data_IF_067204923029
#
_entry.id   IF_067204923029
#
_cell.length_a   1.000
_cell.length_b   1.000
_cell.length_c   1.000
_cell.angle_alpha   90.00
_cell.angle_beta   90.00
_cell.angle_gamma   90.00
#
_symmetry.space_group_name_H-M   'P 1'
#
loop_
_entity.id
_entity.type
_entity.pdbx_description
1 polymer ?
#
# COMPACT_ATOMS: atom_id res chain seq x y z
N UNK A 1 -5.69 9.62 -21.19
CA UNK A 1 -4.48 8.77 -20.66
C UNK A 1 -4.50 8.84 -19.28
N UNK A 2 -5.12 9.21 -18.63
CA UNK A 2 -5.09 9.73 -17.46
C UNK A 2 -5.88 9.06 -16.06
N UNK A 3 -6.83 8.71 -16.87
CA UNK A 3 -7.99 7.92 -15.63
C UNK A 3 -7.31 6.38 -14.93
N UNK A 4 -6.42 5.61 -16.09
CA UNK A 4 -6.59 4.53 -15.64
C UNK A 4 -5.36 4.45 -14.23
N UNK A 5 -4.63 5.35 -14.21
CA UNK A 5 -3.89 5.82 -13.11
C UNK A 5 -4.23 6.38 -11.58
N UNK A 6 -5.34 6.76 -11.90
CA UNK A 6 -6.45 6.70 -10.46
C UNK A 6 -6.96 6.02 -9.74
N UNK A 7 -7.35 4.40 -10.70
CA UNK A 7 -8.09 3.25 -9.95
C UNK A 7 -7.65 3.21 -8.59
N UNK A 8 -8.69 3.33 -7.78
CA UNK A 8 -7.93 2.18 -6.47
C UNK A 8 -8.09 0.79 -6.50
N UNK A 9 -7.27 0.19 -5.90
CA UNK A 9 -7.54 -1.17 -5.98
C UNK A 9 -7.57 -1.46 -4.92
N UNK A 10 -8.78 -2.53 -4.48
CA UNK A 10 -8.64 -3.39 -3.61
C UNK A 10 -7.30 -4.26 -2.77
N UNK A 11 -6.93 -4.54 -1.80
CA UNK A 11 -6.36 -5.48 -1.76
C UNK A 11 -6.46 -6.87 -2.04
N UNK A 12 -6.01 -8.02 -2.33
CA UNK A 12 -6.35 -9.10 -2.56
C UNK A 12 -6.92 -9.66 -1.53
N UNK A 13 -6.24 -9.62 -0.05
CA UNK A 13 -6.23 -10.54 0.74
C UNK A 13 -7.46 -9.57 1.76
N UNK A 14 -8.32 -8.61 1.04
CA UNK A 14 -9.72 -8.30 1.90
C UNK A 14 -10.81 -9.47 2.07
N UNK A 15 -11.30 -9.23 3.36
CA UNK A 15 -12.68 -10.39 3.49
C UNK A 15 -14.09 -9.40 3.09
N UNK A 16 -14.99 -10.26 2.52
CA UNK A 16 -16.36 -9.47 2.13
C UNK A 16 -17.33 -9.30 2.94
N UNK A 17 -16.71 -9.91 4.77
CA UNK A 17 -17.41 -9.73 5.49
C UNK A 17 -17.19 -8.57 6.56
N UNK A 18 -15.77 -7.88 5.81
CA UNK A 18 -15.51 -6.73 6.59
C UNK A 18 -16.26 -5.31 6.53
N UNK A 19 -16.57 -4.92 7.60
CA UNK A 19 -17.08 -3.65 7.32
C UNK A 19 -16.77 -2.24 7.39
N UNK A 20 -15.64 -1.84 7.39
CA UNK A 20 -14.44 -1.14 7.64
C UNK A 20 -13.34 -1.54 6.84
N UNK A 21 -13.40 0.12 6.13
CA UNK A 21 -12.17 -0.10 5.18
C UNK A 21 -11.31 1.41 5.61
N UNK A 22 -9.83 1.60 5.08
CA UNK A 22 -8.85 2.12 5.41
C UNK A 22 -8.65 2.20 3.86
N UNK A 23 -8.22 3.92 3.52
CA UNK A 23 -7.60 4.04 1.82
C UNK A 23 -6.50 4.11 2.16
N UNK A 24 -5.15 3.74 1.87
CA UNK A 24 -3.92 3.37 1.59
C UNK A 24 -3.48 4.46 0.46
N UNK A 25 -2.70 5.06 0.19
CA UNK A 25 -1.86 5.83 -0.65
C UNK A 25 -0.49 5.73 -0.50
N UNK A 26 0.06 4.96 -1.20
CA UNK A 26 1.58 5.54 -1.37
C UNK A 26 2.41 5.87 -2.54
N UNK A 27 3.16 6.84 -2.05
CA UNK A 27 3.85 7.80 -2.60
C UNK A 27 5.25 7.02 -2.75
N UNK A 28 5.57 6.59 -4.29
CA UNK A 28 7.17 6.48 -4.40
C UNK A 28 7.75 8.04 -4.85
N UNK A 29 8.78 8.15 -4.10
CA UNK A 29 9.62 8.90 -5.02
C UNK A 29 10.20 9.37 -6.26
N UNK A 30 10.72 10.12 -6.94
CA UNK A 30 11.28 10.79 -8.33
C UNK A 30 12.58 10.56 -8.67
N UNK A 31 13.56 10.34 -7.47
CA UNK A 31 14.75 10.24 -7.90
C UNK A 31 15.04 8.87 -8.71
N UNK A 32 16.42 8.98 -9.15
CA UNK A 32 16.71 7.94 -10.65
C UNK A 32 16.52 6.18 -9.61
N UNK A 33 16.21 5.28 -9.95
CA UNK A 33 16.40 3.77 -9.48
C UNK A 33 15.13 3.98 -8.06
N UNK A 34 14.03 4.71 -8.09
CA UNK A 34 13.66 5.22 -6.64
C UNK A 34 12.00 4.27 -7.16
N UNK A 35 11.43 3.41 -8.07
CA UNK A 35 11.04 2.43 -7.85
C UNK A 35 11.34 0.92 -7.81
N UNK A 36 10.43 -0.07 -7.61
CA UNK A 36 10.97 -0.84 -7.51
C UNK A 36 10.43 -2.32 -8.26
N UNK A 37 10.82 -3.44 -8.99
CA UNK A 37 9.86 -4.42 -9.53
C UNK A 37 10.37 -5.91 -8.45
N UNK A 38 11.34 -5.51 -7.36
CA UNK A 38 10.71 -6.52 -6.61
C UNK A 38 9.65 -7.17 -5.83
N UNK A 39 9.27 -8.42 -5.73
CA UNK A 39 8.30 -8.27 -5.01
C UNK A 39 8.18 -8.23 -3.36
N UNK A 40 7.95 -6.77 -3.40
CA UNK A 40 7.73 -6.13 -1.91
C UNK A 40 6.35 -5.29 -1.96
N UNK A 41 5.45 -6.76 -1.83
CA UNK A 41 4.18 -6.31 -1.11
C UNK A 41 3.46 -6.65 -0.22
N UNK A 42 3.97 -6.50 0.89
CA UNK A 42 3.87 -7.05 2.38
C UNK A 42 3.89 -5.48 3.45
N UNK A 43 3.12 -5.11 4.17
CA UNK A 43 2.98 -4.04 5.30
C UNK A 43 2.14 -4.51 6.62
N UNK A 44 2.15 -4.22 7.39
CA UNK A 44 1.54 -4.66 8.80
C UNK A 44 1.27 -3.40 9.33
N UNK A 45 -0.15 -2.53 9.62
CA UNK A 45 -0.10 -1.03 9.66
C UNK A 45 -0.79 -1.73 11.64
N UNK A 46 0.08 -0.77 12.22
CA UNK A 46 -0.40 -0.88 13.91
C UNK A 46 -0.74 0.15 14.52
N UNK A 47 -2.02 -0.20 15.35
CA UNK A 47 -2.98 0.87 15.53
C UNK A 47 -2.76 0.90 17.11
N UNK A 48 -3.55 2.05 17.61
CA UNK A 48 -3.65 2.32 18.89
C UNK A 48 -4.45 0.62 19.31
N UNK A 49 -5.46 0.12 18.94
CA UNK A 49 -6.77 -0.70 19.43
C UNK A 49 -6.61 -2.15 18.64
N UNK A 50 -5.48 -1.94 18.03
CA UNK A 50 -5.08 -3.40 17.16
C UNK A 50 -4.15 -3.34 16.26
N UNK A 51 -3.82 -4.61 15.61
CA UNK A 51 -2.47 -4.48 14.14
C UNK A 51 -3.35 -5.28 13.20
N UNK A 52 -3.43 -5.29 11.68
CA UNK A 52 -3.63 -6.12 11.25
C UNK A 52 -3.15 -6.85 10.66
N UNK A 53 -3.49 -8.34 10.12
CA UNK A 53 -2.51 -9.26 9.36
C UNK A 53 -1.51 -8.36 8.20
N UNK A 54 -0.45 -9.37 7.94
CA UNK A 54 0.28 -8.84 7.13
C UNK A 54 0.12 -8.87 5.58
N UNK A 55 -0.44 -7.63 5.17
CA UNK A 55 -1.24 -7.23 3.85
C UNK A 55 -0.45 -7.60 2.69
N UNK A 56 -0.97 -7.76 1.52
CA UNK A 56 -0.43 -8.28 0.46
C UNK A 56 -1.04 -6.71 -0.26
N UNK A 57 -0.41 -6.30 -1.13
CA UNK A 57 -0.28 -4.93 -2.12
C UNK A 57 0.30 -5.49 -3.58
N UNK A 58 -0.97 -5.72 -4.19
CA UNK A 58 -0.92 -5.61 -5.71
C UNK A 58 -2.28 -5.05 -6.70
N UNK A 59 -1.77 -5.19 -7.89
CA UNK A 59 -2.72 -4.68 -8.68
C UNK A 59 -2.59 -4.97 -10.19
N UNK A 60 -3.84 -6.46 -10.54
CA UNK A 60 -3.87 -7.11 -11.74
C UNK A 60 -3.49 -6.10 -12.89
N UNK A 61 -3.92 -4.82 -13.08
CA UNK A 61 -3.58 -4.32 -14.62
C UNK A 61 -2.98 -2.73 -14.68
N UNK A 62 -1.96 -2.41 -13.23
CA UNK A 62 -1.15 -1.78 -13.03
C UNK A 62 0.35 -2.26 -12.54
N UNK A 63 1.32 -1.34 -13.46
CA UNK A 63 2.53 -1.95 -12.27
C UNK A 63 2.48 -0.99 -10.60
N UNK A 64 2.72 -1.64 -9.75
CA UNK A 64 2.89 -0.49 -8.66
C UNK A 64 4.06 0.17 -8.19
N UNK A 65 4.26 0.84 -7.22
CA UNK A 65 5.14 1.23 -6.70
C UNK A 65 6.53 1.72 -7.48
N UNK A 66 6.11 2.25 -8.75
CA UNK A 66 6.98 2.78 -9.73
C UNK A 66 7.61 4.01 -9.36
N UNK A 67 9.06 4.62 -10.13
CA UNK A 67 9.41 5.95 -9.66
C UNK A 67 8.12 6.55 -9.99
N UNK A 68 8.27 7.82 -9.15
CA UNK A 68 6.87 8.69 -9.09
C UNK A 68 5.82 8.92 -9.30
N UNK A 69 5.26 6.78 -8.89
CA UNK A 69 4.06 6.55 -9.12
C UNK A 69 3.01 7.25 -7.82
N UNK A 70 2.16 7.31 -7.46
CA UNK A 70 1.04 7.00 -6.51
C UNK A 70 -0.14 5.92 -7.03
N UNK A 71 -0.03 5.21 -6.00
CA UNK A 71 -0.80 3.63 -5.84
C UNK A 71 -1.50 3.97 -4.50
N UNK A 72 -2.95 3.42 -4.71
CA UNK A 72 -3.97 3.90 -3.80
C UNK A 72 -4.58 2.22 -3.99
N UNK A 73 -4.82 2.02 -2.66
CA UNK A 73 -5.43 0.78 -1.75
C UNK A 73 -6.61 0.93 -1.15
N UNK A 74 -7.52 -0.05 -1.46
CA UNK A 74 -8.34 -0.09 -0.08
C UNK A 74 -8.39 -1.48 0.80
N UNK A 75 -8.02 -1.50 1.79
CA UNK A 75 -7.83 -2.17 2.78
C UNK A 75 -9.09 -2.35 3.84
N UNK A 76 -9.58 -3.66 3.68
CA UNK A 76 -10.66 -3.91 4.42
C UNK A 76 -10.42 -4.54 5.87
N UNK A 77 -11.28 -3.98 6.89
CA UNK A 77 -10.77 -4.60 8.61
C UNK A 77 -12.75 -5.38 9.09
N UNK A 78 -12.41 -5.77 10.04
CA UNK A 78 -13.49 -6.07 10.80
C UNK A 78 -14.03 -4.72 11.60
N UNK A 79 -13.31 -3.95 11.75
CA UNK A 79 -14.09 -2.65 12.82
C UNK A 79 -12.55 -1.81 12.99
N UNK A 80 -12.72 -0.67 13.33
CA UNK A 80 -12.26 0.45 13.20
C UNK A 80 -10.73 -0.06 14.45
N UNK A 81 -9.71 0.14 13.93
CA UNK A 81 -8.64 -0.08 14.45
C UNK A 81 -7.92 1.06 15.48
N UNK A 82 -8.39 2.19 15.17
CA UNK A 82 -7.72 3.22 16.05
C UNK A 82 -6.59 4.60 15.11
N UNK A 83 -6.36 5.05 15.86
CA UNK A 83 -5.30 5.69 15.39
C UNK A 83 -3.86 5.32 14.63
N UNK A 84 -3.40 5.51 14.00
CA UNK A 84 -2.48 4.81 13.28
C UNK A 84 -0.65 5.36 13.86
N UNK A 85 0.00 4.30 14.91
CA UNK A 85 0.41 4.78 15.20
C UNK A 85 2.29 4.47 14.41
N UNK A 86 2.42 3.13 13.96
CA UNK A 86 3.28 2.85 12.52
C UNK A 86 3.23 1.32 11.83
N UNK A 87 3.50 1.72 10.65
CA UNK A 87 3.88 0.88 9.57
C UNK A 87 5.10 0.08 9.77
N UNK A 88 5.45 -1.45 9.71
CA UNK A 88 6.23 -2.19 9.20
C UNK A 88 5.97 -2.83 7.91
N UNK A 89 7.39 -2.62 7.31
CA UNK A 89 7.26 -3.11 5.76
C UNK A 89 8.48 -3.77 5.53
N UNK A 90 7.62 -4.59 4.82
CA UNK A 90 9.22 -5.91 4.84
C UNK A 90 9.15 -6.21 2.46
N UNK A 91 10.91 -5.71 2.20
CA UNK A 91 11.24 -5.58 0.95
C UNK A 91 12.09 -6.31 1.10
N UNK A 92 12.14 -7.08 -0.12
CA UNK A 92 12.98 -8.20 -0.41
C UNK A 92 13.88 -8.34 -1.22
N UNK A 93 14.31 -7.03 -1.96
CA UNK A 93 15.25 -6.44 -2.89
C UNK A 93 15.34 -7.70 -4.12
N UNK A 94 14.33 -8.48 -4.34
CA UNK A 94 14.21 -9.32 -5.47
C UNK A 94 14.18 -9.32 -7.08
N UNK A 95 14.25 -7.19 -7.13
CA UNK A 95 13.98 -6.77 -8.52
C UNK A 95 15.82 -7.23 -8.77
N UNK A 96 15.85 -6.58 -10.57
CA UNK A 96 17.55 -6.78 -10.99
C UNK A 96 17.75 -5.43 -10.94
N UNK A 97 18.87 -5.44 -10.54
CA UNK A 97 19.64 -3.96 -10.81
C UNK A 97 19.25 -2.91 -10.00
N UNK A 98 18.79 -1.79 -10.89
CA UNK A 98 18.74 -0.55 -10.54
C UNK A 98 17.14 -0.74 -9.76
N UNK A 99 15.90 -1.86 -10.06
CA UNK A 99 15.12 -1.94 -9.24
C UNK A 99 15.14 -3.36 -8.58
N UNK A 100 15.79 -3.04 -7.88
CA UNK A 100 16.03 -4.19 -6.81
C UNK A 100 15.27 -3.30 -5.26
N UNK A 101 16.02 -2.11 -4.96
CA UNK A 101 15.64 -0.87 -3.99
C UNK A 101 14.09 -0.61 -3.88
N UNK A 102 13.73 0.34 -2.91
CA UNK A 102 12.52 1.34 -3.49
C UNK A 102 12.98 2.14 -2.37
N UNK A 103 12.73 3.35 -3.15
CA UNK A 103 12.79 4.90 -2.02
C UNK A 103 11.00 5.14 -2.54
N UNK A 104 10.75 4.50 -1.08
CA UNK A 104 9.54 5.36 -0.23
C UNK A 104 9.45 6.74 -0.07
N UNK A 105 8.65 7.37 -0.43
CA UNK A 105 8.36 9.13 -0.39
C UNK A 105 7.38 8.94 1.27
N UNK A 106 6.28 9.23 0.98
CA UNK A 106 5.76 8.82 2.00
C UNK A 106 4.04 7.75 2.03
N UNK A 107 3.55 7.20 2.84
CA UNK A 107 2.44 6.74 2.89
C UNK A 107 1.50 7.75 3.50
N UNK A 108 0.17 7.78 3.38
CA UNK A 108 -1.51 8.86 3.49
C UNK A 108 -2.01 6.61 4.33
N UNK A 109 -2.87 7.03 4.68
CA UNK A 109 -3.62 6.35 5.23
C UNK A 109 -4.64 7.09 6.09
N UNK A 110 -6.20 6.60 5.14
CA UNK A 110 -7.26 7.53 5.57
C UNK A 110 -8.46 6.56 6.00
N UNK A 111 -8.76 6.92 7.57
CA UNK A 111 -10.13 5.91 7.87
C UNK A 111 -10.96 6.60 6.80
N UNK A 112 -11.98 5.74 6.21
CA UNK A 112 -13.06 5.77 4.85
C UNK A 112 -14.50 6.03 5.89
N UNK A 113 -14.95 5.98 7.05
CA UNK A 113 -15.79 5.84 7.43
C UNK A 113 -16.03 7.17 8.48
N UNK A 114 -15.22 7.96 8.65
CA UNK A 114 -14.83 9.34 9.85
C UNK A 114 -14.82 10.36 8.65
N UNK A 115 -14.74 10.69 7.50
CA UNK A 115 -14.47 11.33 6.54
C UNK A 115 -15.68 12.31 7.15
#
# INVERSE_FOLDING_TARGET
>A
KDIEKLGVTPLPDNDKSDQYYYQIIVFTGQRANSGTQSKVKKMNFVFDNDETSVRTFSDPHRKIFQRGGIDSFIMSVPKSLGLLNYIRIWHDNSGEGSSASWFLKYIIVRDLQTM
#
